data_IF_799715281357
#
_entry.id   IF_799715281357
#
_cell.length_a   1.000
_cell.length_b   1.000
_cell.length_c   1.000
_cell.angle_alpha   90.00
_cell.angle_beta   90.00
_cell.angle_gamma   90.00
#
_symmetry.space_group_name_H-M   'P 1'
#
loop_
_entity.id
_entity.type
_entity.pdbx_description
1 polymer ?
#
# COMPACT_ATOMS: atom_id res chain seq x y z
N UNK A 1 18.12 12.09 23.04
CA UNK A 1 17.92 11.28 23.17
C UNK A 1 16.12 11.69 22.84
N UNK A 2 15.36 12.71 23.67
CA UNK A 2 14.32 13.36 23.75
C UNK A 2 13.77 13.92 22.27
N UNK A 3 14.67 14.28 20.78
CA UNK A 3 13.93 15.12 20.09
C UNK A 3 14.04 13.82 19.19
N UNK A 4 14.39 12.53 19.38
CA UNK A 4 14.13 11.69 18.19
C UNK A 4 12.60 11.07 18.60
N UNK A 5 12.04 10.87 19.95
CA UNK A 5 10.52 10.99 20.27
C UNK A 5 9.87 11.56 19.63
N UNK A 6 9.97 13.30 20.00
CA UNK A 6 8.86 13.95 19.19
C UNK A 6 8.84 14.55 17.80
N UNK A 7 9.47 13.97 17.18
CA UNK A 7 9.75 13.79 15.77
C UNK A 7 8.96 12.35 15.66
N UNK A 8 9.00 11.75 15.85
CA UNK A 8 8.36 10.26 15.50
C UNK A 8 6.94 10.26 15.68
N UNK A 9 6.46 11.56 17.00
CA UNK A 9 5.03 11.85 17.16
C UNK A 9 4.38 12.42 16.35
N UNK A 10 5.30 13.42 16.07
CA UNK A 10 4.58 14.49 15.00
C UNK A 10 3.98 13.47 13.25
N UNK A 11 5.07 13.29 13.16
CA UNK A 11 4.90 11.90 11.77
C UNK A 11 3.29 10.76 11.91
N UNK A 12 3.35 10.09 13.33
CA UNK A 12 1.83 9.80 13.18
C UNK A 12 1.10 10.80 13.64
N UNK A 13 0.58 11.63 14.43
CA UNK A 13 0.09 12.42 14.14
C UNK A 13 -0.68 13.48 12.85
N UNK A 14 0.58 13.30 12.13
CA UNK A 14 0.59 13.92 10.92
C UNK A 14 -0.20 12.79 9.82
N UNK A 15 0.12 11.46 10.00
CA UNK A 15 -0.85 10.72 9.45
C UNK A 15 -2.32 10.25 9.55
N UNK A 16 -2.67 10.65 10.82
CA UNK A 16 -4.57 10.30 11.13
C UNK A 16 -4.93 12.18 10.63
N UNK A 17 -3.98 13.31 10.20
CA UNK A 17 -4.88 13.80 9.60
C UNK A 17 -4.59 13.84 7.44
N UNK A 18 -4.24 13.08 7.17
CA UNK A 18 -3.95 12.56 6.13
C UNK A 18 -5.26 11.54 5.68
N UNK A 19 -6.01 10.98 6.12
CA UNK A 19 -6.99 9.85 5.92
C UNK A 19 -7.76 10.86 4.91
N UNK A 20 -8.19 12.07 4.88
CA UNK A 20 -9.20 12.61 3.95
C UNK A 20 -8.48 13.29 2.59
N UNK A 21 -7.22 12.80 2.44
CA UNK A 21 -6.33 12.90 1.41
C UNK A 21 -6.24 11.81 0.58
N UNK A 22 -6.19 10.38 1.05
CA UNK A 22 -6.90 9.15 0.42
C UNK A 22 -8.14 9.21 -0.64
N UNK A 23 -9.00 9.50 0.65
CA UNK A 23 -9.99 9.14 0.01
C UNK A 23 -10.50 10.18 -1.45
N UNK A 24 -9.97 11.41 -1.32
CA UNK A 24 -10.00 12.85 -2.61
C UNK A 24 -8.84 12.02 -3.33
N UNK A 25 -7.95 11.32 -3.15
CA UNK A 25 -6.86 11.26 -4.25
C UNK A 25 -7.72 10.30 -5.05
N UNK A 26 -8.15 9.22 -4.36
CA UNK A 26 -8.87 8.05 -5.11
C UNK A 26 -10.22 8.26 -5.91
N UNK A 27 -11.06 9.48 -5.26
CA UNK A 27 -12.00 9.79 -6.16
C UNK A 27 -11.57 10.68 -7.23
N UNK A 28 -10.50 11.72 -7.42
CA UNK A 28 -9.74 12.21 -8.26
C UNK A 28 -9.22 11.10 -9.33
N UNK A 29 -8.56 10.10 -8.88
CA UNK A 29 -8.37 9.31 -10.00
C UNK A 29 -9.36 8.53 -10.80
N UNK A 30 -10.63 8.20 -10.24
CA UNK A 30 -11.72 7.29 -10.93
C UNK A 30 -12.76 8.64 -11.65
N UNK A 31 -12.33 9.85 -11.06
CA UNK A 31 -12.88 10.96 -12.31
C UNK A 31 -12.57 11.04 -13.22
N UNK A 32 -10.99 10.42 -13.62
CA UNK A 32 -10.03 9.98 -14.76
C UNK A 32 -10.42 12.00 -15.34
N UNK A 33 -10.11 13.01 -14.48
CA UNK A 33 -9.71 14.26 -14.78
C UNK A 33 -8.45 14.76 -14.66
N UNK A 34 -7.28 13.75 -14.01
CA UNK A 34 -6.07 14.24 -14.05
C UNK A 34 -4.92 13.26 -14.60
N UNK A 35 -5.59 13.45 -16.07
CA UNK A 35 -4.11 12.55 -17.14
C UNK A 35 -2.97 12.53 -16.84
N UNK A 36 -2.26 13.79 -16.01
CA UNK A 36 -1.03 13.83 -15.09
C UNK A 36 -0.73 12.74 -14.04
N UNK A 37 -1.73 12.56 -13.15
CA UNK A 37 -1.60 11.37 -12.04
C UNK A 37 -1.78 10.16 -12.84
N UNK A 38 -2.67 9.97 -13.68
CA UNK A 38 -2.80 8.67 -14.14
C UNK A 38 -1.38 8.32 -14.87
N UNK A 39 -0.79 9.27 -15.70
CA UNK A 39 0.60 8.99 -16.25
C UNK A 39 1.66 8.45 -15.43
N UNK A 40 1.81 8.94 -14.08
CA UNK A 40 2.97 9.10 -12.83
C UNK A 40 2.52 7.61 -12.81
N UNK A 41 1.40 7.06 -12.43
CA UNK A 41 1.13 6.31 -11.60
C UNK A 41 1.25 4.78 -12.83
N UNK A 42 1.04 4.94 -13.81
CA UNK A 42 1.19 3.90 -14.82
C UNK A 42 2.64 3.95 -14.69
N UNK A 43 3.69 4.68 -14.94
CA UNK A 43 5.04 4.75 -14.91
C UNK A 43 5.47 4.24 -13.81
N UNK A 44 4.75 4.75 -12.88
CA UNK A 44 5.55 3.93 -11.58
C UNK A 44 4.91 2.49 -11.12
N UNK A 45 3.95 2.08 -11.85
CA UNK A 45 3.28 0.58 -11.41
C UNK A 45 3.75 -0.65 -12.63
N UNK A 46 3.62 0.20 -14.31
CA UNK A 46 3.36 -0.77 -14.92
C UNK A 46 4.63 -1.85 -15.30
N UNK A 47 5.92 -1.46 -14.65
CA UNK A 47 6.78 -1.92 -14.31
C UNK A 47 7.35 -3.55 -13.87
N UNK A 48 5.87 -3.18 -12.78
CA UNK A 48 5.81 -4.60 -11.77
C UNK A 48 5.46 -5.62 -12.94
N UNK A 49 4.78 -5.18 -13.69
CA UNK A 49 4.02 -6.52 -14.59
C UNK A 49 5.06 -7.27 -14.64
N UNK A 50 6.95 -7.22 -15.11
CA UNK A 50 7.34 -8.08 -15.33
C UNK A 50 7.86 -9.03 -14.68
N UNK A 51 7.23 -8.89 -13.27
CA UNK A 51 7.91 -9.74 -12.20
C UNK A 51 6.62 -10.74 -11.92
N UNK A 52 5.33 -10.23 -12.46
CA UNK A 52 3.86 -10.63 -12.20
C UNK A 52 3.58 -11.66 -13.18
N UNK A 53 3.24 -12.96 -12.91
CA UNK A 53 2.20 -13.69 -13.65
C UNK A 53 0.45 -13.62 -13.57
N UNK A 54 -0.10 -13.89 -14.78
CA UNK A 54 -1.48 -13.30 -14.33
C UNK A 54 -2.29 -14.59 -13.45
N UNK A 55 -1.37 -15.55 -13.30
CA UNK A 55 -2.19 -16.42 -11.86
C UNK A 55 -1.63 -16.29 -10.20
N UNK A 56 -0.76 -15.65 -10.02
CA UNK A 56 0.02 -15.00 -9.11
C UNK A 56 -1.14 -14.44 -8.18
N UNK A 57 -1.44 -14.87 -7.09
CA UNK A 57 -1.67 -14.64 -5.48
C UNK A 57 -1.15 -13.44 -4.71
N UNK A 58 -1.61 -12.00 -5.28
CA UNK A 58 -0.64 -11.16 -4.60
C UNK A 58 -1.25 -10.65 -3.61
N UNK A 59 -0.20 -10.11 -2.33
CA UNK A 59 -1.52 -9.33 -1.71
C UNK A 59 -0.46 -7.63 -1.58
N UNK A 60 -1.54 -6.50 -1.66
CA UNK A 60 -0.71 -5.49 -1.50
C UNK A 60 -0.54 -5.01 0.18
N UNK A 61 0.46 -4.98 0.33
CA UNK A 61 0.96 -3.81 1.89
C UNK A 61 0.75 -2.65 2.37
N UNK A 62 -0.20 -2.23 2.60
CA UNK A 62 0.11 -0.36 2.77
C UNK A 62 -0.53 0.20 1.53
N UNK A 63 -2.02 -0.44 0.93
CA UNK A 63 -2.84 0.35 -0.43
C UNK A 63 -2.73 1.22 -0.36
N UNK A 64 -3.35 1.91 0.45
CA UNK A 64 -3.42 3.29 0.77
C UNK A 64 -4.72 3.77 0.07
N UNK A 65 -4.53 4.56 -1.39
CA UNK A 65 -5.88 4.70 -2.37
C UNK A 65 -6.31 3.38 -2.65
N UNK A 66 -5.44 2.29 -3.34
CA UNK A 66 -5.69 1.23 -3.44
C UNK A 66 -5.81 1.57 -4.94
N UNK A 67 -4.83 1.98 -5.88
CA UNK A 67 -4.71 1.94 -6.94
C UNK A 67 -4.00 1.60 -7.76
N UNK A 68 -2.77 0.39 -7.14
CA UNK A 68 -2.38 -0.28 -7.84
C UNK A 68 -3.35 -1.76 -8.33
N UNK A 69 -4.35 -1.85 -8.21
CA UNK A 69 -5.09 -3.24 -8.84
C UNK A 69 -5.32 -2.59 -10.58
N UNK A 70 -5.26 -1.03 -10.84
CA UNK A 70 -5.84 -0.43 -12.09
C UNK A 70 -4.51 -0.50 -13.01
N UNK A 71 -3.51 -1.34 -12.74
CA UNK A 71 -1.78 -1.43 -13.61
C UNK A 71 -1.25 -2.90 -13.58
N UNK A 72 -2.12 -3.53 -12.97
CA UNK A 72 -1.35 -4.76 -12.02
C UNK A 72 -2.29 -5.53 -13.64
N UNK A 73 -1.17 -6.68 -14.11
CA UNK A 73 -1.98 -7.70 -15.05
C UNK A 73 -2.35 -8.55 -14.38
N UNK A 74 -2.37 -8.86 -12.57
CA UNK A 74 -3.09 -10.06 -12.23
C UNK A 74 -4.17 -10.14 -11.36
N UNK A 75 -5.35 -11.00 -11.92
CA UNK A 75 -7.09 -10.37 -11.12
C UNK A 75 -6.71 -10.64 -10.09
N UNK A 76 -5.82 -11.58 -9.40
CA UNK A 76 -5.66 -11.93 -7.54
C UNK A 76 -4.76 -11.29 -7.67
N UNK A 77 -4.48 -10.05 -7.60
CA UNK A 77 -4.40 -8.83 -6.32
C UNK A 77 -5.24 -8.47 -5.45
N UNK A 78 -5.12 -8.76 -4.43
CA UNK A 78 -5.66 -8.19 -2.85
C UNK A 78 -5.26 -7.07 -2.18
N UNK A 79 -5.85 -5.94 -1.90
CA UNK A 79 -5.04 -4.74 -1.40
C UNK A 79 -5.55 -5.45 0.71
N UNK A 80 -4.10 -4.45 1.28
CA UNK A 80 -4.48 -4.34 2.44
C UNK A 80 -4.31 -3.29 2.87
N UNK A 81 -3.91 -2.67 4.21
CA UNK A 81 -4.06 -1.43 4.63
C UNK A 81 -4.17 -1.47 6.26
N UNK A 82 -3.30 -0.68 6.70
CA UNK A 82 -3.74 -0.37 8.09
C UNK A 82 -5.54 0.27 8.64
N UNK A 83 -5.58 0.84 7.49
CA UNK A 83 -7.30 1.46 7.60
C UNK A 83 -7.80 0.37 7.46
N UNK A 84 -9.22 1.21 7.18
CA UNK A 84 -10.31 0.73 7.13
C UNK A 84 -11.36 0.23 6.43
N UNK A 85 -10.56 1.18 5.28
CA UNK A 85 -11.86 1.98 4.10
C UNK A 85 -12.71 0.73 3.38
N UNK A 86 -13.34 0.82 2.64
CA UNK A 86 -14.54 -0.19 2.37
C UNK A 86 -14.32 -0.88 1.20
N UNK A 87 -13.79 -0.13 0.24
CA UNK A 87 -11.93 -0.28 -1.05
C UNK A 87 -11.30 -1.37 -0.91
N UNK A 88 -11.10 -1.63 0.72
CA UNK A 88 -9.90 -2.45 0.80
C UNK A 88 -10.46 -4.26 1.23
N UNK A 89 -9.64 -5.02 0.55
CA UNK A 89 -10.17 -6.31 0.22
C UNK A 89 -9.36 -6.97 2.10
N UNK A 90 -8.53 -6.38 2.85
CA UNK A 90 -8.25 -6.63 3.96
C UNK A 90 -7.80 -5.53 4.77
N UNK A 91 -8.85 -5.23 5.66
CA UNK A 91 -8.44 -4.33 6.79
C UNK A 91 -8.01 -4.08 7.97
N UNK A 92 -7.54 -3.02 8.58
CA UNK A 92 -6.85 -3.06 9.74
C UNK A 92 -5.16 -3.88 10.09
N UNK A 93 -4.39 -4.16 8.48
CA UNK A 93 -3.48 -5.06 8.69
C UNK A 93 -2.50 -3.99 9.34
N UNK A 94 -1.30 -4.58 9.84
CA UNK A 94 -0.32 -4.13 9.94
C UNK A 94 0.60 -5.24 9.61
N UNK A 95 1.42 -4.41 8.90
CA UNK A 95 2.12 -4.46 7.60
C UNK A 95 3.47 -5.11 8.02
N UNK A 96 3.74 -4.77 9.60
CA UNK A 96 4.81 -5.76 10.28
C UNK A 96 4.62 -6.88 10.59
N UNK A 97 3.13 -7.43 11.19
CA UNK A 97 2.55 -8.68 11.46
C UNK A 97 1.03 -8.86 11.25
N UNK A 98 1.04 -9.00 9.84
CA UNK A 98 0.12 -9.17 8.84
C UNK A 98 -1.05 -10.68 9.22
N UNK A 99 -0.40 -11.47 10.35
CA UNK A 99 -1.30 -12.87 10.32
C UNK A 99 -1.69 -13.29 9.28
N UNK A 100 -1.48 -13.41 8.11
CA UNK A 100 -1.72 -14.49 7.13
C UNK A 100 -1.12 -15.52 7.20
N UNK A 101 -1.51 -16.47 7.05
CA UNK A 101 -0.65 -18.03 6.82
C UNK A 101 0.72 -17.60 5.64
N UNK A 102 1.42 -19.01 6.05
CA UNK A 102 2.71 -18.74 5.44
C UNK A 102 2.34 -19.12 4.31
N UNK A 103 3.67 -19.03 2.96
CA UNK A 103 2.95 -19.01 1.28
C UNK A 103 1.23 -18.90 1.10
N UNK A 104 0.89 -18.20 1.92
CA UNK A 104 -0.61 -17.79 1.36
C UNK A 104 -0.35 -16.72 -0.10
N UNK A 105 0.24 -16.39 -0.21
CA UNK A 105 0.41 -15.38 -1.41
C UNK A 105 1.97 -15.95 -2.21
N UNK A 106 1.80 -15.45 -3.40
CA UNK A 106 2.79 -15.85 -4.41
C UNK A 106 3.75 -14.40 -4.60
N UNK A 107 3.13 -13.16 -3.93
CA UNK A 107 3.91 -12.71 -4.02
C UNK A 107 3.49 -11.11 -3.12
N UNK A 108 4.27 -10.66 -2.77
CA UNK A 108 3.91 -9.53 -1.77
C UNK A 108 4.38 -8.27 -2.53
N UNK A 109 3.56 -7.10 -2.67
CA UNK A 109 4.15 -5.67 -3.05
C UNK A 109 3.65 -4.41 -2.49
N UNK A 110 4.72 -3.81 -1.61
CA UNK A 110 4.56 -3.09 -0.68
C UNK A 110 5.37 -1.44 -1.93
N UNK A 111 4.33 -0.80 -2.25
CA UNK A 111 4.31 0.57 -2.73
C UNK A 111 4.63 1.96 -1.71
N UNK A 112 5.87 2.88 -1.41
CA UNK A 112 5.84 4.00 -1.05
C UNK A 112 5.16 3.51 0.70
N UNK A 113 5.64 2.36 1.24
CA UNK A 113 5.03 2.21 2.48
C UNK A 113 6.16 2.21 3.55
N UNK A 114 7.47 1.66 3.43
CA UNK A 114 8.69 1.51 4.46
C UNK A 114 8.50 2.82 4.93
N UNK A 115 8.48 4.07 4.11
CA UNK A 115 8.91 5.23 4.91
C UNK A 115 8.17 5.69 6.25
N UNK A 116 7.02 4.88 6.28
CA UNK A 116 5.85 5.30 7.06
C UNK A 116 5.86 3.76 8.22
N UNK A 117 7.02 2.85 8.14
CA UNK A 117 6.87 2.39 8.85
C UNK A 117 8.23 2.66 9.90
N UNK A 118 7.90 2.14 11.60
CA UNK A 118 8.78 2.25 12.88
C UNK A 118 9.89 1.78 12.43
N UNK A 119 9.66 0.30 12.80
CA UNK A 119 10.60 -0.83 12.22
C UNK A 119 10.61 -1.49 11.00
N UNK A 120 11.02 -0.87 10.07
CA UNK A 120 11.41 -1.38 8.79
C UNK A 120 11.66 -2.80 7.95
N UNK A 121 12.72 -3.23 9.24
CA UNK A 121 13.10 -4.68 9.46
C UNK A 121 12.08 -5.60 9.37
N UNK A 122 11.18 -5.06 10.45
CA UNK A 122 9.65 -6.22 10.89
C UNK A 122 9.10 -6.57 9.94
N UNK A 123 8.69 -5.62 8.79
CA UNK A 123 8.10 -5.90 7.60
C UNK A 123 9.18 -6.80 6.65
N UNK A 124 10.42 -6.57 6.35
CA UNK A 124 11.02 -7.31 5.80
C UNK A 124 10.96 -8.97 6.19
N UNK A 125 11.30 -8.88 7.53
CA UNK A 125 10.78 -10.58 8.05
C UNK A 125 9.47 -11.28 7.94
N UNK A 126 8.30 -10.45 7.82
CA UNK A 126 7.32 -10.65 7.78
C UNK A 126 6.78 -11.22 6.47
N UNK A 127 7.34 -11.04 5.56
CA UNK A 127 6.85 -11.33 4.08
C UNK A 127 8.31 -11.76 3.27
N UNK A 128 9.34 -12.29 4.28
CA UNK A 128 10.31 -13.32 3.80
C UNK A 128 9.80 -14.95 4.14
#
# INVERSE_FOLDING_TARGET
>A
MYFKKKAYFKHAENRMKHEGDILSARKYFFKNENKNLNFLLKNRFNWMNKFINKSDKIIELGSGASLLKEFINSKNLQTSDFTNFDFLDFKNIDATNTNFADEQFDKVISSNLIHHLAFPIKHFKEVL
#
